data_IF_378889125731
#
_entry.id   IF_378889125731
#
_cell.length_a   1.000
_cell.length_b   1.000
_cell.length_c   1.000
_cell.angle_alpha   90.00
_cell.angle_beta   90.00
_cell.angle_gamma   90.00
#
_symmetry.space_group_name_H-M   'P 1'
#
loop_
_entity.id
_entity.type
_entity.pdbx_description
1 polymer ?
#
# COMPACT_ATOMS: atom_id res chain seq x y z
N UNK A 1 18.62 -8.32 50.08
CA UNK A 1 17.99 -8.48 48.60
C UNK A 1 16.65 -7.72 49.06
N UNK A 2 16.13 -6.55 48.40
CA UNK A 2 15.06 -6.05 47.74
C UNK A 2 15.19 -5.15 47.24
N UNK A 3 15.12 -5.15 46.18
CA UNK A 3 15.38 -3.58 44.53
C UNK A 3 14.06 -3.32 44.75
N UNK A 4 14.02 -1.73 45.09
CA UNK A 4 12.62 -1.11 44.98
C UNK A 4 13.55 -0.56 43.46
N UNK A 5 12.48 -0.61 42.61
CA UNK A 5 12.77 0.38 40.95
C UNK A 5 12.21 1.54 41.21
N UNK A 6 13.24 2.48 40.77
CA UNK A 6 13.02 3.91 40.23
C UNK A 6 12.47 3.77 39.36
N UNK A 7 10.95 4.16 39.33
CA UNK A 7 10.39 4.57 38.30
C UNK A 7 10.41 5.77 37.93
N UNK A 8 11.04 5.91 36.77
CA UNK A 8 11.65 7.26 35.95
C UNK A 8 10.10 7.14 35.41
N UNK A 9 9.97 9.16 35.45
CA UNK A 9 8.12 9.37 34.92
C UNK A 9 9.03 9.32 33.59
N UNK A 10 7.82 9.10 32.68
CA UNK A 10 8.41 9.43 31.17
C UNK A 10 7.67 10.74 31.25
N UNK A 11 8.12 11.71 30.58
CA UNK A 11 7.77 12.78 30.16
C UNK A 11 7.83 13.11 28.74
N UNK A 12 6.58 12.55 28.35
CA UNK A 12 5.69 12.24 27.29
C UNK A 12 4.14 12.25 26.87
N UNK A 13 3.45 12.31 27.85
CA UNK A 13 1.90 11.74 27.45
C UNK A 13 1.53 12.85 27.20
N UNK A 14 1.04 13.20 26.34
CA UNK A 14 0.07 14.56 25.31
C UNK A 14 -1.23 14.39 26.42
N UNK A 15 -1.74 15.06 26.56
CA UNK A 15 -2.71 15.58 27.54
C UNK A 15 -4.38 15.09 27.12
N UNK A 16 -5.28 14.48 27.69
CA UNK A 16 -6.13 14.23 26.82
C UNK A 16 -6.94 14.88 25.85
N UNK A 17 -6.71 14.92 24.99
CA UNK A 17 -7.68 16.05 23.74
C UNK A 17 -9.24 15.90 24.48
N UNK A 18 -9.88 16.73 25.49
CA UNK A 18 -11.36 16.39 25.76
C UNK A 18 -11.64 16.91 24.22
N UNK A 19 -12.02 15.54 23.06
CA UNK A 19 -13.07 16.17 21.80
C UNK A 19 -13.82 17.15 22.21
N UNK A 20 -13.86 18.37 21.28
CA UNK A 20 -15.28 19.04 21.69
C UNK A 20 -16.55 18.19 21.45
N UNK A 21 -18.06 18.79 22.07
CA UNK A 21 -18.83 18.55 21.54
C UNK A 21 -19.23 18.24 20.16
N UNK A 22 -19.45 16.93 19.17
CA UNK A 22 -19.88 16.71 18.15
C UNK A 22 -21.07 17.81 17.93
N UNK A 23 -21.26 18.58 17.68
CA UNK A 23 -22.31 19.12 17.23
C UNK A 23 -23.04 18.67 15.62
N UNK A 24 -24.07 18.33 15.68
CA UNK A 24 -24.61 17.99 14.67
C UNK A 24 -23.97 17.69 13.60
N UNK A 25 -23.73 16.80 12.27
CA UNK A 25 -22.98 16.52 10.89
C UNK A 25 -23.76 17.98 10.25
N UNK A 26 -23.76 19.04 10.50
CA UNK A 26 -23.65 20.34 9.78
C UNK A 26 -22.56 19.94 8.31
N UNK A 27 -23.08 19.23 7.30
CA UNK A 27 -22.51 19.19 6.27
C UNK A 27 -22.07 20.37 5.32
N UNK A 28 -21.32 21.45 5.88
CA UNK A 28 -20.60 22.47 5.89
C UNK A 28 -19.95 22.37 4.64
N UNK A 29 -20.92 21.96 3.32
CA UNK A 29 -19.62 22.38 2.42
C UNK A 29 -18.81 23.44 2.13
N UNK A 30 -17.42 22.66 2.16
CA UNK A 30 -16.48 23.89 2.41
C UNK A 30 -16.08 24.79 1.24
N UNK A 31 -17.03 23.68 0.13
CA UNK A 31 -16.24 24.67 -1.10
C UNK A 31 -16.66 25.69 -1.93
N UNK A 32 -16.60 26.84 -1.73
CA UNK A 32 -17.45 28.17 -2.69
C UNK A 32 -17.11 27.71 -3.94
N UNK A 33 -17.40 28.23 -5.01
CA UNK A 33 -17.72 27.87 -6.39
C UNK A 33 -16.49 28.28 -6.88
N UNK A 34 -15.27 28.92 -5.68
CA UNK A 34 -13.91 29.13 -6.33
C UNK A 34 -12.55 29.04 -5.22
N UNK A 35 -13.03 27.48 -5.03
CA UNK A 35 -12.37 26.66 -4.42
C UNK A 35 -10.97 26.46 -5.44
N UNK A 36 -10.17 27.31 -5.52
CA UNK A 36 -8.76 26.48 -6.27
C UNK A 36 -8.37 25.48 -6.09
N UNK A 37 -8.75 24.08 -6.28
CA UNK A 37 -7.64 23.12 -5.98
C UNK A 37 -6.01 23.05 -5.74
N UNK A 38 -5.03 23.09 -5.54
CA UNK A 38 -3.74 23.34 -5.86
C UNK A 38 -3.49 22.56 -6.68
N UNK A 39 -2.21 22.38 -7.52
CA UNK A 39 -1.82 21.29 -8.38
C UNK A 39 -1.45 20.12 -7.77
N UNK A 40 -0.29 20.22 -6.58
CA UNK A 40 -0.51 19.04 -5.44
C UNK A 40 -1.28 18.56 -5.06
N UNK A 41 -2.95 18.73 -4.96
CA UNK A 41 -3.44 18.68 -3.98
C UNK A 41 -3.78 17.07 -4.54
N UNK A 42 -3.79 15.75 -4.00
CA UNK A 42 -4.01 14.40 -4.79
C UNK A 42 -2.69 13.42 -4.98
N UNK A 43 -1.74 14.54 -5.71
CA UNK A 43 -0.80 14.01 -6.75
C UNK A 43 0.00 12.79 -5.75
N UNK A 44 0.12 12.66 -4.72
CA UNK A 44 0.67 11.61 -3.96
C UNK A 44 -0.10 10.27 -4.04
N UNK A 45 -1.35 10.06 -4.13
CA UNK A 45 -2.19 9.23 -4.28
C UNK A 45 -2.07 8.77 -5.76
N UNK A 46 -2.08 9.88 -6.39
CA UNK A 46 -2.18 9.59 -8.35
C UNK A 46 -0.68 8.72 -8.38
N UNK A 47 0.12 9.17 -8.14
CA UNK A 47 1.58 8.67 -8.67
C UNK A 47 1.76 7.26 -7.88
N UNK A 48 1.17 7.03 -7.22
CA UNK A 48 1.11 5.45 -6.68
C UNK A 48 0.09 4.73 -7.69
N UNK A 49 -0.79 4.92 -7.95
CA UNK A 49 -1.98 4.52 -8.79
C UNK A 49 -1.28 4.53 -9.93
N UNK A 50 -0.65 5.07 -10.87
CA UNK A 50 0.11 5.17 -11.89
C UNK A 50 1.59 4.20 -11.85
N UNK A 51 1.93 4.28 -10.66
CA UNK A 51 3.31 3.75 -10.68
C UNK A 51 2.58 2.13 -10.53
N UNK A 52 1.57 1.58 -9.71
CA UNK A 52 0.99 0.59 -9.28
C UNK A 52 0.30 -0.08 -11.35
N UNK A 53 -0.10 1.10 -11.88
CA UNK A 53 -0.87 0.49 -13.53
C UNK A 53 0.00 0.25 -14.07
N UNK A 54 1.66 1.20 -14.25
CA UNK A 54 2.73 0.55 -14.96
C UNK A 54 3.15 -0.70 -14.51
N UNK A 55 3.14 -1.25 -13.22
CA UNK A 55 3.95 -1.99 -13.01
C UNK A 55 2.90 -3.81 -13.51
N UNK A 56 1.46 -3.46 -13.27
CA UNK A 56 0.64 -4.09 -13.88
C UNK A 56 0.66 -4.26 -15.54
N UNK A 57 0.85 -3.56 -15.98
CA UNK A 57 1.00 -3.86 -16.94
C UNK A 57 2.22 -4.37 -17.89
N UNK A 58 3.33 -4.07 -17.05
CA UNK A 58 4.60 -4.92 -17.39
C UNK A 58 4.38 -6.25 -16.49
N UNK A 59 3.75 -6.42 -15.38
CA UNK A 59 3.56 -8.11 -15.20
C UNK A 59 2.22 -8.80 -16.33
N UNK A 60 1.75 -8.06 -16.95
CA UNK A 60 0.42 -8.69 -18.31
C UNK A 60 1.69 -8.69 -19.42
N UNK A 61 2.64 -7.98 -19.63
CA UNK A 61 3.51 -8.77 -20.35
C UNK A 61 4.30 -10.01 -20.31
N UNK A 62 4.45 -10.03 -19.48
CA UNK A 62 5.42 -11.20 -18.90
C UNK A 62 4.37 -12.50 -18.33
N UNK A 63 2.94 -12.29 -18.17
CA UNK A 63 1.94 -13.26 -18.44
C UNK A 63 1.93 -13.92 -19.41
N UNK A 64 2.13 -13.15 -21.07
CA UNK A 64 2.01 -13.50 -22.12
C UNK A 64 2.99 -14.10 -22.48
N UNK A 65 4.21 -13.89 -21.99
CA UNK A 65 5.23 -14.43 -22.50
C UNK A 65 5.63 -15.66 -22.02
N UNK A 66 5.30 -15.69 -20.71
CA UNK A 66 4.77 -17.46 -20.09
C UNK A 66 3.72 -18.25 -20.96
N UNK A 67 3.30 -17.63 -21.11
CA UNK A 67 2.00 -18.31 -22.27
C UNK A 67 2.25 -18.85 -23.40
N UNK A 68 3.04 -18.38 -24.25
CA UNK A 68 4.04 -19.32 -25.52
C UNK A 68 4.54 -20.27 -24.75
N UNK A 69 4.66 -20.56 -26.00
CA UNK A 69 4.53 -22.44 -26.34
C UNK A 69 6.43 -22.80 -25.73
N UNK A 70 7.33 -21.79 -26.38
CA UNK A 70 8.81 -21.92 -25.89
C UNK A 70 9.05 -21.75 -24.58
N UNK A 71 8.47 -21.35 -23.69
CA UNK A 71 8.70 -21.16 -22.43
C UNK A 71 7.62 -21.73 -21.54
N UNK A 72 6.79 -22.59 -22.15
CA UNK A 72 5.97 -24.03 -21.65
C UNK A 72 6.97 -24.77 -21.60
N UNK A 73 7.23 -25.26 -22.67
CA UNK A 73 7.77 -26.55 -22.62
C UNK A 73 9.11 -26.19 -22.15
N UNK A 74 9.89 -25.22 -21.96
CA UNK A 74 11.19 -24.75 -21.00
C UNK A 74 10.59 -25.11 -19.39
N UNK A 75 9.39 -24.67 -18.90
CA UNK A 75 8.97 -25.22 -17.77
C UNK A 75 8.56 -26.11 -17.31
N UNK A 76 7.69 -26.75 -17.63
CA UNK A 76 7.34 -28.21 -18.08
C UNK A 76 8.50 -29.50 -18.14
N UNK A 77 9.97 -29.46 -19.08
CA UNK A 77 10.55 -29.81 -18.61
C UNK A 77 11.43 -29.85 -17.57
N UNK A 78 11.52 -28.47 -16.92
CA UNK A 78 12.30 -28.35 -15.84
C UNK A 78 11.43 -29.19 -14.48
N UNK A 79 10.14 -29.29 -14.87
CA UNK A 79 9.17 -29.50 -13.96
C UNK A 79 9.51 -31.29 -13.89
N UNK A 80 9.28 -32.22 -15.64
CA UNK A 80 9.36 -33.27 -15.49
C UNK A 80 10.65 -33.80 -15.07
N UNK A 81 11.52 -33.56 -15.38
CA UNK A 81 13.02 -33.56 -14.47
C UNK A 81 13.21 -33.68 -13.33
N UNK A 82 13.19 -32.51 -12.91
CA UNK A 82 12.85 -32.68 -11.16
C UNK A 82 11.55 -33.71 -10.44
N UNK A 83 11.17 -33.91 -10.82
CA UNK A 83 9.99 -35.31 -11.25
C UNK A 83 10.60 -36.50 -11.25
N UNK A 84 11.54 -36.81 -11.94
CA UNK A 84 11.92 -38.15 -12.74
C UNK A 84 11.28 -38.72 -13.97
N UNK A 85 10.36 -38.26 -14.45
CA UNK A 85 9.65 -38.19 -15.44
C UNK A 85 10.02 -37.78 -16.71
N UNK A 86 11.36 -37.33 -16.63
CA UNK A 86 12.24 -37.08 -18.25
C UNK A 86 13.23 -38.17 -18.37
N UNK A 87 12.91 -39.71 -18.50
CA UNK A 87 13.65 -40.27 -18.86
C UNK A 87 13.78 -40.96 -20.25
#
# INVERSE_FOLDING_TARGET
>A
MSTDTSTTPTPDEPPPQTRPPEGPPTAESPLGPDAEWGPDTGATTAEYAITTLAACGFAALLVVILKSEPIKELVTGVIQTALGLGG
#
